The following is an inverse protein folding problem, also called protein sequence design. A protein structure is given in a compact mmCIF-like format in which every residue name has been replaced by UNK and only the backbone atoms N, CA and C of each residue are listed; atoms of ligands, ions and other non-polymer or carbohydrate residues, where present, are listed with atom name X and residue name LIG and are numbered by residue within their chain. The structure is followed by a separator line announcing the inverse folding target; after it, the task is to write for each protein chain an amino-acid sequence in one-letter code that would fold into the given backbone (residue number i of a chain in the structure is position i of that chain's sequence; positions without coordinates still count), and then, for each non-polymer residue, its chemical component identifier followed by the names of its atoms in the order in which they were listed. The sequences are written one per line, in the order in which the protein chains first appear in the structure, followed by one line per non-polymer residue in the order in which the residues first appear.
data_IF_911108508993
#
_entry.id   IF_911108508993
#
_cell.length_a   1.000
_cell.length_b   1.000
_cell.length_c   1.000
_cell.angle_alpha   90.00
_cell.angle_beta   90.00
_cell.angle_gamma   90.00
#
_symmetry.space_group_name_H-M   'P 1'
#
loop_
_entity.id
_entity.type
_entity.pdbx_description
1 polymer ?
#
# COMPACT_ATOMS: atom_id res chain seq x y z
N UNK A 1 -30.79 -7.42 -6.75
CA UNK A 1 -29.81 -6.87 -7.70
C UNK A 1 -28.31 -7.91 -5.89
N UNK A 2 -27.73 -8.64 -7.35
CA UNK A 2 -26.55 -9.39 -5.91
C UNK A 2 -25.45 -8.57 -5.68
N UNK A 3 -25.75 -8.02 -4.98
CA UNK A 3 -24.38 -7.10 -4.53
C UNK A 3 -23.29 -7.84 -3.94
N UNK A 4 -22.20 -8.25 -5.05
CA UNK A 4 -21.19 -8.82 -4.03
C UNK A 4 -20.53 -7.55 -3.07
N UNK A 5 -20.21 -8.28 -2.24
CA UNK A 5 -19.54 -7.39 -0.83
C UNK A 5 -17.68 -7.77 -1.32
N UNK A 6 -17.22 -6.56 -1.15
CA UNK A 6 -15.69 -6.77 -1.43
C UNK A 6 -14.70 -7.71 -0.69
N UNK A 7 -13.93 -8.28 -1.13
CA UNK A 7 -13.00 -8.86 -0.28
C UNK A 7 -11.87 -8.12 0.30
N UNK A 8 -12.06 -6.99 0.18
CA UNK A 8 -10.87 -5.56 0.75
C UNK A 8 -12.13 -5.41 1.74
N UNK A 9 -11.23 -5.06 3.23
CA UNK A 9 -11.92 -3.88 3.90
C UNK A 9 -12.38 -2.36 3.36
N UNK A 10 -13.37 -2.19 3.02
CA UNK A 10 -13.85 -0.98 3.19
C UNK A 10 -14.39 0.39 3.89
N UNK A 11 -13.76 1.21 4.93
CA UNK A 11 -13.93 2.00 6.00
C UNK A 11 -14.29 3.49 5.28
N UNK A 12 -14.65 4.26 6.10
CA UNK A 12 -15.14 5.50 6.08
C UNK A 12 -14.68 6.43 7.11
N UNK A 13 -13.72 7.65 6.63
CA UNK A 13 -12.99 8.35 7.98
C UNK A 13 -14.16 9.02 8.43
N UNK A 14 -13.73 9.57 9.43
CA UNK A 14 -14.22 10.46 10.17
C UNK A 14 -14.80 11.58 10.09
N UNK A 15 -15.75 12.18 10.09
CA UNK A 15 -16.50 13.56 9.86
C UNK A 15 -15.55 14.83 9.97
N UNK A 16 -14.62 14.53 11.11
CA UNK A 16 -13.30 15.74 10.93
C UNK A 16 -12.24 15.61 9.92
N UNK A 17 -12.36 14.35 8.80
CA UNK A 17 -11.49 14.26 7.85
C UNK A 17 -9.97 13.95 8.97
N UNK A 18 -10.17 13.25 10.29
CA UNK A 18 -8.81 12.67 10.72
C UNK A 18 -7.60 12.13 9.67
N UNK A 19 -7.99 10.77 9.01
CA UNK A 19 -7.07 10.03 7.93
C UNK A 19 -6.70 10.77 7.18
N UNK A 20 -7.71 12.00 5.97
CA UNK A 20 -7.68 12.25 5.21
C UNK A 20 -6.24 13.16 5.34
N UNK A 21 -6.23 14.11 6.87
CA UNK A 21 -5.82 15.28 7.49
C UNK A 21 -4.44 14.40 7.33
N UNK A 22 -4.03 13.10 8.33
CA UNK A 22 -3.05 12.60 8.78
C UNK A 22 -1.97 12.20 7.78
N UNK A 23 -2.63 11.96 6.34
CA UNK A 23 -1.91 11.41 5.45
C UNK A 23 -2.19 12.31 4.23
N UNK A 24 -2.40 13.53 4.03
CA UNK A 24 -2.35 14.21 3.17
C UNK A 24 -3.03 13.87 2.09
N UNK A 25 -4.19 12.98 2.23
CA UNK A 25 -4.94 12.00 1.45
C UNK A 25 -6.23 12.78 0.52
N UNK A 26 -6.11 13.97 0.65
CA UNK A 26 -6.89 14.89 -0.18
C UNK A 26 -7.25 14.54 -1.42
N UNK A 27 -8.24 14.23 -2.07
CA UNK A 27 -9.04 14.06 -3.41
C UNK A 27 -8.30 12.50 -3.34
N UNK A 28 -7.65 11.95 -3.63
CA UNK A 28 -7.38 10.18 -3.79
C UNK A 28 -5.57 10.13 -3.57
N UNK A 29 -5.11 8.72 -2.85
CA UNK A 29 -3.91 8.99 -3.14
C UNK A 29 -3.64 7.52 -2.52
N UNK A 30 -2.88 6.72 -2.45
CA UNK A 30 -2.09 5.68 -2.66
C UNK A 30 -1.26 5.31 -1.15
N UNK A 31 -1.11 4.85 -0.58
CA UNK A 31 0.18 4.55 0.56
C UNK A 31 0.05 2.66 0.82
N UNK A 32 1.83 2.29 0.91
CA UNK A 32 1.87 1.09 1.69
C UNK A 32 2.52 1.28 3.03
N UNK A 33 2.34 0.89 4.16
CA UNK A 33 2.73 0.83 5.50
C UNK A 33 3.35 -0.88 5.99
N UNK A 34 4.39 -0.27 6.61
CA UNK A 34 5.55 -1.78 6.60
C UNK A 34 5.39 -1.17 8.14
N UNK A 35 5.50 -1.75 9.21
CA UNK A 35 6.44 -2.32 10.27
C UNK A 35 6.09 -0.35 10.82
N UNK A 36 5.23 0.01 10.79
CA UNK A 36 4.31 1.28 11.47
C UNK A 36 4.91 2.26 10.72
N UNK A 37 5.58 2.04 9.69
CA UNK A 37 6.09 3.24 8.95
C UNK A 37 5.63 3.17 7.08
N UNK A 38 5.45 4.83 6.77
CA UNK A 38 5.13 4.74 5.42
C UNK A 38 6.29 4.50 4.96
N UNK A 39 6.17 3.21 3.73
CA UNK A 39 7.55 2.94 3.05
C UNK A 39 6.86 2.93 1.31
N UNK A 40 5.91 3.46 0.87
CA UNK A 40 5.32 3.77 -0.12
C UNK A 40 4.35 5.16 0.37
N UNK A 41 4.71 6.32 -0.73
CA UNK A 41 3.46 7.44 -0.92
C UNK A 41 3.67 7.67 -2.31
N UNK A 42 2.05 7.64 -2.67
CA UNK A 42 1.85 8.09 -4.09
C UNK A 42 1.88 9.44 -4.27
N UNK A 43 1.73 9.93 -5.37
CA UNK A 43 1.59 10.92 -6.22
C UNK A 43 0.17 11.63 -5.26
N UNK A 44 -0.42 13.12 -5.36
CA UNK A 44 -1.57 13.27 -5.18
C UNK A 44 -2.59 13.29 -6.35
N UNK A 45 -3.86 12.64 -6.47
CA UNK A 45 -4.78 12.58 -7.34
C UNK A 45 -5.44 13.59 -7.99
N UNK A 46 -6.16 13.28 -9.30
CA UNK A 46 -5.79 12.38 -10.04
C UNK A 46 -4.71 12.09 -10.65
N UNK A 47 -3.47 12.65 -11.07
CA UNK A 47 -2.86 12.60 -12.04
C UNK A 47 -1.55 11.77 -11.48
N UNK A 48 -1.61 11.75 -9.63
CA UNK A 48 -1.20 10.97 -8.92
C UNK A 48 -1.33 9.80 -8.63
N UNK A 49 -2.52 9.35 -9.30
CA UNK A 49 -3.59 7.86 -8.89
C UNK A 49 -2.41 6.73 -9.91
N UNK A 50 -1.36 6.53 -9.24
CA UNK A 50 -0.54 5.74 -10.28
C UNK A 50 -0.29 4.68 -10.09
N UNK A 51 -1.33 3.35 -10.07
CA UNK A 51 -1.38 2.08 -10.02
C UNK A 51 0.23 1.19 -10.00
N UNK A 52 0.41 1.42 -10.86
CA UNK A 52 1.83 0.75 -11.51
C UNK A 52 3.05 0.77 -10.66
N UNK A 53 3.42 2.45 -10.30
CA UNK A 53 4.36 2.17 -9.25
C UNK A 53 3.90 1.45 -7.53
N UNK A 54 2.95 1.70 -7.60
CA UNK A 54 2.57 0.93 -6.63
C UNK A 54 2.88 -1.06 -6.75
N UNK A 55 2.42 -1.05 -7.99
CA UNK A 55 2.27 -2.97 -7.76
C UNK A 55 4.17 -2.89 -7.97
N UNK A 56 5.03 -2.23 -8.82
CA UNK A 56 6.51 -2.36 -8.55
C UNK A 56 6.92 -2.30 -7.87
N UNK A 57 6.57 -1.68 -6.49
CA UNK A 57 6.95 -1.60 -5.06
C UNK A 57 6.69 -2.89 -4.64
N UNK A 58 4.98 -3.42 -4.71
CA UNK A 58 4.79 -4.49 -4.33
C UNK A 58 5.51 -5.44 -4.45
N UNK A 59 6.12 -5.71 -6.16
CA UNK A 59 6.55 -6.79 -6.74
C UNK A 59 7.84 -6.84 -6.06
N UNK A 60 8.84 -5.89 -6.29
CA UNK A 60 10.05 -6.30 -5.48
C UNK A 60 10.44 -6.52 -4.02
N UNK A 61 8.91 -5.99 -3.32
CA UNK A 61 8.81 -6.35 -1.82
C UNK A 61 9.16 -8.22 -1.99
N UNK A 62 8.06 -8.79 -2.67
CA UNK A 62 7.83 -10.23 -2.49
C UNK A 62 9.04 -10.67 -3.32
N UNK A 63 9.57 -10.13 -4.20
CA UNK A 63 11.07 -10.89 -4.47
C UNK A 63 12.14 -10.60 -3.41
N UNK A 64 12.00 -9.75 -2.53
CA UNK A 64 12.95 -10.19 -1.28
C UNK A 64 12.56 -10.12 -0.24
N UNK A 65 11.28 -11.03 -0.08
CA UNK A 65 11.04 -11.83 0.88
C UNK A 65 11.46 -13.18 0.22
N UNK A 66 11.28 -13.09 -0.85
CA UNK A 66 11.77 -14.61 -1.73
C UNK A 66 13.10 -15.41 -1.69
N UNK A 67 13.89 -14.09 -1.57
CA UNK A 67 15.25 -14.16 -2.05
C UNK A 67 15.87 -14.10 -0.04
N UNK A 68 15.08 -13.59 0.37
CA UNK A 68 15.65 -13.71 2.06
C UNK A 68 15.12 -14.84 2.57
N UNK A 69 14.50 -15.66 2.23
CA UNK A 69 13.83 -17.18 2.71
C UNK A 69 14.54 -18.31 2.18
N UNK A 70 15.91 -17.80 0.86
CA UNK A 70 16.72 -18.89 0.27
C UNK A 70 18.02 -19.29 1.06
N UNK A 71 17.85 -21.27 1.65
CA UNK A 71 18.46 -21.66 2.36
C UNK A 71 20.18 -21.08 2.23
N UNK A 72 20.69 -20.01 3.50
CA UNK A 72 22.03 -20.09 3.57
C UNK A 72 23.26 -20.77 3.52
N UNK A 73 23.98 -21.21 2.23
CA UNK A 73 24.90 -21.97 2.46
C UNK A 73 26.17 -21.83 3.16
N UNK A 74 26.01 -22.46 4.36
CA UNK A 74 26.96 -22.30 5.12
C UNK A 74 28.42 -23.11 4.67
N UNK A 75 29.32 -22.51 4.19
CA UNK A 75 30.41 -23.21 3.22
C UNK A 75 31.16 -23.53 4.90
N UNK A 76 31.79 -24.87 5.09
CA UNK A 76 32.19 -25.37 5.94
C UNK A 76 33.55 -26.06 5.35
#
# INVERSE_FOLDING_TARGET
MNQKVPESAIVVDTMENSSNSAYGAYFERLYILKDEKVVYQGGRGPEGYRISELRDWLERYRNELEASDAPVVVHV
#
